data_IF_641749931922
#
_entry.id   IF_641749931922
#
_cell.length_a   1.000
_cell.length_b   1.000
_cell.length_c   1.000
_cell.angle_alpha   90.00
_cell.angle_beta   90.00
_cell.angle_gamma   90.00
#
_symmetry.space_group_name_H-M   'P 1'
#
loop_
_entity.id
_entity.type
_entity.pdbx_description
1 polymer ?
#
# COMPACT_ATOMS: atom_id res chain seq x y z
N UNK A 1 14.16 5.37 2.35
CA UNK A 1 13.06 5.33 1.71
C UNK A 1 11.44 5.44 2.00
N UNK A 2 11.13 4.08 3.06
CA UNK A 2 9.77 4.27 3.94
C UNK A 2 9.17 5.93 4.52
N UNK A 3 10.77 6.13 5.26
CA UNK A 3 10.21 7.36 6.37
C UNK A 3 10.38 8.45 5.51
N UNK A 4 11.15 8.44 4.51
CA UNK A 4 11.40 10.08 3.49
C UNK A 4 9.74 10.28 2.97
N UNK A 5 9.08 9.08 2.63
CA UNK A 5 7.83 9.04 2.05
C UNK A 5 6.77 8.95 2.72
N UNK A 6 7.24 8.68 4.06
CA UNK A 6 5.98 9.44 4.85
C UNK A 6 6.00 10.50 5.63
N UNK A 7 7.10 11.38 5.71
CA UNK A 7 7.03 12.48 6.26
C UNK A 7 6.93 13.36 4.61
N UNK A 8 6.93 12.91 3.50
CA UNK A 8 6.41 14.21 2.17
C UNK A 8 4.74 14.07 2.18
N UNK A 9 4.04 12.05 2.71
CA UNK A 9 3.11 12.44 2.26
C UNK A 9 2.37 13.25 3.54
N UNK A 10 2.68 13.32 4.80
CA UNK A 10 2.82 14.24 6.14
C UNK A 10 2.53 15.65 5.36
N UNK A 11 3.14 16.33 4.93
CA UNK A 11 3.48 17.73 4.89
C UNK A 11 2.69 17.91 3.47
N UNK A 12 2.02 16.92 2.82
CA UNK A 12 1.39 17.45 1.06
C UNK A 12 0.13 17.12 1.61
N UNK A 13 -0.44 18.63 0.61
CA UNK A 13 -1.68 18.49 1.05
C UNK A 13 -2.71 17.99 -0.32
N UNK A 14 -3.55 17.00 -0.09
CA UNK A 14 -4.15 16.46 -1.00
C UNK A 14 -5.60 16.91 -1.44
N UNK A 15 -6.28 16.99 -2.53
CA UNK A 15 -7.34 17.32 -3.07
C UNK A 15 -8.62 16.45 -2.73
N UNK A 16 -8.19 15.51 -2.21
CA UNK A 16 -9.51 14.55 -1.64
C UNK A 16 -8.69 14.12 -0.42
N UNK A 17 -10.26 13.22 0.79
CA UNK A 17 -9.35 12.37 1.46
C UNK A 17 -8.56 11.37 1.14
N UNK A 18 -6.72 11.35 1.86
CA UNK A 18 -6.30 11.10 1.48
C UNK A 18 -6.40 9.46 2.12
N UNK A 19 -6.76 9.22 2.55
CA UNK A 19 -7.60 7.71 3.49
C UNK A 19 -8.36 7.03 2.31
N UNK A 20 -9.22 7.73 2.00
CA UNK A 20 -10.22 7.09 1.11
C UNK A 20 -9.75 6.83 -0.36
N UNK A 21 -8.67 7.86 -0.81
CA UNK A 21 -8.20 7.80 -1.87
C UNK A 21 -7.29 6.16 -2.02
N UNK A 22 -6.61 6.17 -1.09
CA UNK A 22 -5.32 5.01 -0.59
C UNK A 22 -6.70 3.75 -0.89
N UNK A 23 -7.69 3.73 -0.24
CA UNK A 23 -8.21 2.63 -0.44
C UNK A 23 -8.84 2.01 -1.72
N UNK A 24 -9.55 3.30 -2.54
CA UNK A 24 -9.79 3.16 -3.64
C UNK A 24 -8.45 2.76 -4.76
N UNK A 25 -7.65 3.10 -4.30
CA UNK A 25 -6.67 3.08 -5.41
C UNK A 25 -5.13 1.40 -4.63
N UNK A 26 -5.97 1.15 -3.75
CA UNK A 26 -5.58 -0.50 -3.48
C UNK A 26 -6.45 -1.59 -3.83
N UNK A 27 -5.81 -2.74 -4.11
CA UNK A 27 -6.66 -3.86 -3.93
C UNK A 27 -5.59 -5.00 -2.84
N UNK A 28 -6.50 -5.79 -2.67
CA UNK A 28 -6.02 -7.33 -1.64
C UNK A 28 -6.55 -7.83 -1.72
N UNK A 29 -7.06 -8.80 -2.71
CA UNK A 29 -7.99 -9.53 -3.15
C UNK A 29 -7.04 -11.11 -3.03
N UNK A 30 -5.60 -11.24 -2.86
CA UNK A 30 -5.36 -12.56 -2.81
C UNK A 30 -4.47 -12.56 -1.66
N UNK A 31 -4.93 -13.32 -0.67
CA UNK A 31 -4.89 -13.70 0.82
C UNK A 31 -4.54 -15.01 1.28
N UNK A 32 -3.58 -15.75 1.03
CA UNK A 32 -3.35 -16.86 1.69
C UNK A 32 -3.24 -16.75 3.50
N UNK A 33 -4.15 -17.97 3.57
CA UNK A 33 -3.90 -17.59 5.41
C UNK A 33 -3.58 -19.33 5.91
N UNK A 34 -2.63 -19.26 6.73
CA UNK A 34 -3.13 -20.75 7.29
C UNK A 34 -2.65 -20.59 8.85
N UNK A 35 -3.30 -20.93 9.77
CA UNK A 35 -3.34 -20.49 11.26
C UNK A 35 -3.13 -19.41 11.60
N UNK A 36 -1.56 -19.23 12.02
CA UNK A 36 -1.16 -17.70 12.44
C UNK A 36 -0.45 -17.08 11.30
N UNK A 37 -0.55 -16.84 10.38
CA UNK A 37 0.24 -16.94 9.20
C UNK A 37 -0.65 -16.49 8.03
N UNK A 38 0.19 -15.31 7.53
CA UNK A 38 -0.72 -14.79 5.89
C UNK A 38 -0.11 -14.46 5.38
N UNK A 39 -0.23 -14.58 3.60
CA UNK A 39 0.76 -13.91 2.75
C UNK A 39 -0.41 -13.35 1.86
N UNK A 40 -0.36 -11.72 1.57
CA UNK A 40 -1.38 -10.82 1.10
C UNK A 40 -0.55 -10.43 0.00
N UNK A 41 -1.08 -10.34 -1.29
CA UNK A 41 -0.56 -9.70 -2.10
C UNK A 41 -1.32 -8.37 -2.10
N UNK A 42 -0.66 -7.06 -2.33
CA UNK A 42 -0.80 -5.67 -2.32
C UNK A 42 -0.30 -5.01 -3.60
N UNK A 43 -1.31 -4.42 -4.27
CA UNK A 43 -1.18 -3.94 -5.59
C UNK A 43 -1.62 -2.48 -5.22
N UNK A 44 -1.02 -1.45 -5.67
CA UNK A 44 -1.33 -0.43 -5.94
C UNK A 44 -1.74 0.40 -7.07
N UNK A 45 -2.58 0.21 -8.28
CA UNK A 45 -3.29 1.36 -9.31
C UNK A 45 -3.87 2.03 -9.19
N UNK A 46 -3.26 3.36 -9.35
CA UNK A 46 -4.37 4.11 -9.66
C UNK A 46 -3.28 5.69 -9.55
N UNK A 47 -3.95 6.63 -9.32
CA UNK A 47 -3.49 8.22 -8.86
C UNK A 47 -4.40 8.31 -7.61
N UNK A 48 -3.73 9.74 -7.29
CA UNK A 48 -4.00 10.54 -6.10
C UNK A 48 -3.56 12.07 -6.46
N UNK A 49 -5.04 12.80 -6.43
CA UNK A 49 -4.79 14.22 -6.71
C UNK A 49 -4.20 15.29 -5.41
N UNK A 50 -3.71 16.05 -5.80
CA UNK A 50 -2.75 16.59 -4.75
C UNK A 50 -3.46 18.46 -4.68
N UNK A 51 -3.50 19.61 -4.07
CA UNK A 51 -4.18 20.23 -3.81
C UNK A 51 -3.79 21.84 -4.66
N UNK A 52 -2.48 21.23 -5.27
CA UNK A 52 -1.72 22.27 -6.77
C UNK A 52 -2.08 21.50 -7.64
N UNK A 53 -2.65 20.68 -7.95
CA UNK A 53 -3.40 20.04 -9.31
C UNK A 53 -2.54 19.34 -9.64
N UNK A 54 -1.20 18.77 -8.82
CA UNK A 54 -0.45 17.66 -9.87
C UNK A 54 -1.52 16.51 -9.22
N UNK A 55 -0.90 15.30 -9.48
CA UNK A 55 -0.93 14.01 -8.96
C UNK A 55 0.07 13.11 -8.92
N UNK A 56 -0.51 12.22 -7.74
CA UNK A 56 0.63 11.03 -7.06
C UNK A 56 0.10 9.89 -8.22
N UNK A 57 1.07 9.11 -9.37
CA UNK A 57 0.56 7.67 -9.73
C UNK A 57 1.58 6.68 -8.67
N UNK A 58 -0.16 6.37 -8.46
CA UNK A 58 1.04 4.85 -7.57
C UNK A 58 0.45 3.31 -8.62
N UNK A 59 1.50 3.01 -8.65
CA UNK A 59 1.99 1.67 -9.72
C UNK A 59 3.13 0.85 -9.34
N UNK A 60 2.75 0.19 -8.04
CA UNK A 60 3.59 -0.93 -7.41
C UNK A 60 2.60 -1.46 -6.62
N UNK A 61 3.20 -2.69 -6.39
CA UNK A 61 2.51 -4.07 -5.71
C UNK A 61 3.90 -4.25 -4.59
N UNK A 62 3.63 -5.43 -3.63
CA UNK A 62 4.57 -5.77 -2.68
C UNK A 62 3.29 -6.86 -2.15
N UNK A 63 4.49 -8.17 -1.75
CA UNK A 63 3.69 -9.50 -0.50
C UNK A 63 4.18 -8.62 1.05
N UNK A 64 2.79 -8.81 1.82
CA UNK A 64 3.02 -8.56 3.38
C UNK A 64 3.32 -10.17 3.74
N UNK A 65 4.15 -10.40 4.48
CA UNK A 65 4.43 -11.76 5.21
C UNK A 65 3.33 -11.37 6.59
N UNK A 66 2.03 -11.82 7.04
CA UNK A 66 1.40 -11.32 8.25
C UNK A 66 1.93 -12.75 9.28
N UNK A 67 1.77 -12.09 11.05
CA UNK A 67 1.40 -13.13 11.63
C UNK A 67 0.28 -12.46 12.85
N UNK A 68 -0.19 -13.19 13.53
CA UNK A 68 -1.37 -13.28 14.47
C UNK A 68 -0.90 -13.45 15.82
N UNK A 69 -0.69 -12.14 16.43
CA UNK A 69 0.08 -12.16 17.99
C UNK A 69 -0.99 -11.75 18.55
N UNK A 70 -1.33 -12.52 19.50
CA UNK A 70 -2.75 -11.83 20.66
C UNK A 70 -3.59 -11.44 20.20
N UNK A 71 -4.18 -12.18 19.40
CA UNK A 71 -5.41 -12.47 18.26
C UNK A 71 -5.65 -11.01 17.01
N UNK A 72 -4.02 -10.34 16.89
CA UNK A 72 -4.29 -9.37 16.02
C UNK A 72 -3.55 -9.42 14.80
N UNK A 73 -3.93 -9.34 13.78
CA UNK A 73 -2.77 -9.60 12.19
C UNK A 73 -2.00 -8.22 12.11
N UNK A 74 -0.72 -8.68 12.43
CA UNK A 74 0.27 -7.78 11.76
C UNK A 74 1.24 -8.09 10.40
N UNK A 75 1.69 -6.89 10.33
CA UNK A 75 2.90 -7.19 8.85
C UNK A 75 4.11 -7.41 9.94
N UNK A 76 4.40 -8.59 9.61
CA UNK A 76 5.64 -8.96 9.84
C UNK A 76 6.96 -9.09 9.07
N UNK A 77 6.94 -8.85 7.63
CA UNK A 77 7.77 -8.47 6.71
C UNK A 77 7.67 -8.24 5.61
N UNK A 78 7.91 -7.57 4.75
CA UNK A 78 7.78 -7.22 3.01
C UNK A 78 8.60 -7.31 1.83
N UNK A 79 8.60 -7.51 0.65
CA UNK A 79 9.49 -7.58 -0.41
C UNK A 79 10.16 -6.51 -0.47
N UNK A 80 9.32 -5.70 -0.19
CA UNK A 80 10.02 -4.02 -1.09
C UNK A 80 9.05 -3.33 -1.52
N UNK A 81 9.27 -2.59 -2.94
CA UNK A 81 8.01 -2.26 -3.81
C UNK A 81 8.91 -2.78 -5.27
N UNK A 82 7.66 -3.65 -5.61
CA UNK A 82 8.19 -4.43 -7.08
C UNK A 82 7.14 -3.43 -7.82
N UNK A 83 7.48 -3.16 -9.00
CA UNK A 83 6.69 -2.16 -10.31
C UNK A 83 5.45 -3.31 -10.81
N UNK A 84 4.26 -2.48 -10.91
CA UNK A 84 2.46 -2.74 -10.66
C UNK A 84 1.95 -2.78 -12.83
N UNK A 85 1.89 -3.37 -13.80
CA UNK A 85 2.15 -4.80 -13.55
C UNK A 85 4.18 -5.41 -13.27
N UNK A 86 3.97 -6.88 -13.26
CA UNK A 86 5.45 -7.39 -13.67
C UNK A 86 5.76 -6.94 -15.10
N UNK A 87 6.88 -6.67 -16.03
CA UNK A 87 7.18 -7.48 -17.18
C UNK A 87 6.76 -6.24 -17.74
N UNK A 88 6.20 -4.92 -17.36
CA UNK A 88 6.03 -3.79 -18.06
C UNK A 88 6.79 -2.81 -18.49
#
# INVERSE_FOLDING_TARGET
EWLRQAKETAVTKFAEPLREALFRVTNMRDIDVDGDRAVLHKKFNGSIAKADGSVDRLKWQTLYFCSKVGGRWKIAGFVGYMPHPLGS
#
